data_IF_661297784993
#
_entry.id   IF_661297784993
#
_cell.length_a   1.000
_cell.length_b   1.000
_cell.length_c   1.000
_cell.angle_alpha   90.00
_cell.angle_beta   90.00
_cell.angle_gamma   90.00
#
_symmetry.space_group_name_H-M   'P 1'
#
loop_
_entity.id
_entity.type
_entity.pdbx_description
1 polymer ?
#
# COMPACT_ATOMS: atom_id res chain seq x y z
N UNK A 1 -8.26 -28.07 9.39
CA UNK A 1 -8.11 -26.89 7.95
C UNK A 1 -6.79 -26.71 8.49
N UNK A 2 -5.85 -26.74 7.20
CA UNK A 2 -4.52 -27.74 7.48
C UNK A 2 -3.14 -25.82 6.92
N UNK A 3 -1.93 -26.17 7.76
CA UNK A 3 -1.13 -25.51 7.42
C UNK A 3 -0.80 -25.33 6.10
N UNK A 4 -0.93 -26.00 5.09
CA UNK A 4 -0.85 -25.92 3.99
C UNK A 4 -1.74 -24.70 3.66
N UNK A 5 -2.68 -24.22 3.97
CA UNK A 5 -3.22 -22.76 3.54
C UNK A 5 -2.06 -21.42 3.59
N UNK A 6 -2.14 -21.30 5.18
CA UNK A 6 -0.98 -20.09 5.38
C UNK A 6 0.48 -20.22 4.90
N UNK A 7 0.54 -21.21 4.61
CA UNK A 7 2.24 -21.58 3.39
C UNK A 7 1.97 -21.14 1.84
N UNK A 8 0.39 -21.38 1.52
CA UNK A 8 0.30 -20.94 0.10
C UNK A 8 0.08 -19.28 0.40
N UNK A 9 -1.06 -18.57 1.37
CA UNK A 9 -0.70 -17.26 1.52
C UNK A 9 0.85 -16.43 1.87
N UNK A 10 1.90 -17.29 2.23
CA UNK A 10 2.95 -16.65 2.17
C UNK A 10 3.95 -16.85 0.71
N UNK A 11 3.47 -17.91 0.44
CA UNK A 11 3.80 -18.25 -1.38
C UNK A 11 3.41 -17.24 -2.26
N UNK A 12 2.03 -16.93 -2.19
CA UNK A 12 1.47 -16.24 -3.43
C UNK A 12 1.84 -15.21 -2.85
N UNK A 13 1.87 -14.44 -1.58
CA UNK A 13 2.47 -13.10 -1.34
C UNK A 13 3.92 -12.88 -2.02
N UNK A 14 4.85 -13.49 -1.65
CA UNK A 14 5.74 -13.78 -2.69
C UNK A 14 5.94 -13.48 -4.02
N UNK A 15 5.32 -14.15 -4.40
CA UNK A 15 5.01 -14.27 -6.31
C UNK A 15 4.26 -13.28 -6.49
N UNK A 16 3.34 -12.20 -6.18
CA UNK A 16 2.88 -11.01 -6.14
C UNK A 16 3.47 -9.89 -5.73
N UNK A 17 4.46 -10.03 -4.82
CA UNK A 17 5.30 -8.88 -4.69
C UNK A 17 6.08 -9.35 -5.42
N UNK A 18 7.24 -10.04 -6.10
CA UNK A 18 7.99 -10.81 -6.79
C UNK A 18 7.74 -9.90 -8.60
N UNK A 19 6.39 -10.02 -9.01
CA UNK A 19 5.65 -9.11 -10.12
C UNK A 19 5.63 -8.32 -10.28
N UNK A 20 5.29 -7.38 -8.90
CA UNK A 20 5.05 -5.73 -9.27
C UNK A 20 6.35 -5.45 -8.32
N UNK A 21 7.62 -5.96 -8.37
CA UNK A 21 8.77 -4.99 -7.86
C UNK A 21 9.47 -3.76 -8.25
N UNK A 22 9.01 -3.83 -10.17
CA UNK A 22 9.51 -2.62 -10.81
C UNK A 22 8.76 -1.37 -10.11
N UNK A 23 7.52 -1.25 -9.54
CA UNK A 23 6.86 -0.52 -8.85
C UNK A 23 7.79 0.87 -7.49
N UNK A 24 8.45 -0.09 -6.67
CA UNK A 24 9.61 0.26 -5.79
C UNK A 24 10.81 0.43 -7.01
N UNK A 25 11.13 2.26 -6.72
CA UNK A 25 12.37 2.51 -6.65
C UNK A 25 13.77 2.81 -5.67
N UNK A 26 14.48 2.13 -6.45
CA UNK A 26 16.06 2.32 -5.66
C UNK A 26 16.05 1.12 -4.86
N UNK A 27 16.80 1.76 -3.61
CA UNK A 27 16.61 1.08 -2.18
C UNK A 27 14.86 0.62 -1.69
N UNK A 28 13.69 1.05 -1.92
CA UNK A 28 12.50 0.80 -1.49
C UNK A 28 11.84 -0.96 -1.70
N UNK A 29 10.98 -1.18 -1.33
CA UNK A 29 10.77 -2.79 -1.83
C UNK A 29 9.03 -2.13 -1.49
N UNK A 30 8.35 -3.48 -2.13
CA UNK A 30 6.96 -3.30 -2.40
C UNK A 30 6.60 -4.84 -1.92
N UNK A 31 5.17 -5.01 -1.54
CA UNK A 31 4.39 -6.43 -1.03
C UNK A 31 3.39 -6.67 -1.21
N UNK A 32 2.57 -7.64 -2.03
CA UNK A 32 1.41 -7.61 -2.04
C UNK A 32 0.64 -8.99 -1.59
N UNK A 33 -0.49 -8.83 -1.13
CA UNK A 33 -0.98 -10.01 0.09
C UNK A 33 -2.44 -10.75 -0.83
N UNK A 34 -2.65 -11.58 -1.13
CA UNK A 34 -3.98 -11.87 -0.99
C UNK A 34 -4.74 -12.27 0.20
N UNK A 35 -5.45 -11.76 0.26
CA UNK A 35 -6.55 -12.32 1.77
C UNK A 35 -7.06 -13.26 1.57
N UNK A 36 -7.62 -13.39 1.03
CA UNK A 36 -8.54 -14.78 0.33
C UNK A 36 -8.25 -15.90 1.16
N UNK A 37 -7.00 -16.26 0.70
CA UNK A 37 -6.38 -17.22 1.54
C UNK A 37 -6.04 -17.05 3.36
N UNK A 38 -6.73 -16.25 3.79
CA UNK A 38 -7.16 -15.40 5.15
C UNK A 38 -8.53 -15.94 5.72
N UNK A 39 -9.57 -15.92 4.54
CA UNK A 39 -10.88 -15.59 4.84
C UNK A 39 -11.37 -17.07 6.04
N UNK A 40 -10.31 -18.32 6.41
CA UNK A 40 -11.34 -19.37 7.13
C UNK A 40 -10.28 -18.89 8.66
N UNK A 41 -10.32 -17.60 8.48
CA UNK A 41 -9.72 -16.85 10.03
C UNK A 41 -11.03 -16.30 10.69
N UNK A 42 -10.96 -15.69 12.16
CA UNK A 42 -12.00 -15.41 13.04
C UNK A 42 -11.51 -14.78 13.68
N UNK A 43 -11.89 -13.87 14.27
CA UNK A 43 -11.77 -13.14 15.61
C UNK A 43 -12.32 -13.74 16.99
N UNK A 44 -11.35 -13.65 18.10
CA UNK A 44 -11.59 -14.43 18.84
C UNK A 44 -11.19 -16.24 18.92
N UNK A 45 -10.77 -16.36 17.61
CA UNK A 45 -10.33 -17.86 17.57
C UNK A 45 -8.96 -17.74 17.50
N UNK A 46 -8.05 -18.88 17.71
CA UNK A 46 -6.48 -18.81 18.33
C UNK A 46 -6.27 -18.82 16.65
N UNK A 47 -4.86 -17.57 16.60
CA UNK A 47 -3.94 -17.65 15.22
C UNK A 47 -3.28 -18.72 15.23
N UNK A 48 -3.41 -19.57 14.04
CA UNK A 48 -2.55 -20.75 13.74
C UNK A 48 -1.23 -20.26 14.15
N UNK A 49 -0.45 -21.26 14.21
CA UNK A 49 0.89 -21.04 14.70
C UNK A 49 2.19 -20.27 13.82
N UNK A 50 1.76 -20.73 12.61
CA UNK A 50 2.60 -20.16 11.51
C UNK A 50 2.30 -18.57 11.26
N UNK A 51 1.03 -18.25 11.45
CA UNK A 51 0.75 -16.78 11.42
C UNK A 51 1.17 -15.97 12.24
N UNK A 52 0.99 -16.88 13.62
CA UNK A 52 1.41 -15.98 15.53
C UNK A 52 2.79 -15.39 15.12
N UNK A 53 4.04 -16.99 14.79
CA UNK A 53 5.20 -16.14 14.93
C UNK A 53 5.35 -14.99 14.20
N UNK A 54 4.78 -14.48 12.98
CA UNK A 54 5.02 -13.52 12.42
C UNK A 54 4.74 -12.38 13.15
N UNK A 55 3.72 -12.14 14.40
CA UNK A 55 3.89 -11.07 14.86
C UNK A 55 4.18 -11.05 16.17
N UNK A 56 4.71 -9.80 16.47
CA UNK A 56 4.95 -9.33 17.85
C UNK A 56 3.72 -9.89 18.99
N UNK A 57 4.42 -9.68 20.45
CA UNK A 57 3.15 -9.57 21.35
C UNK A 57 2.39 -8.63 21.00
N UNK A 58 2.83 -7.20 20.88
CA UNK A 58 1.76 -5.82 21.17
C UNK A 58 0.88 -6.15 19.77
N UNK A 59 1.15 -6.32 18.40
CA UNK A 59 0.62 -6.89 17.28
C UNK A 59 -0.37 -7.79 17.69
N UNK A 60 -0.21 -8.84 18.34
CA UNK A 60 -1.14 -10.10 18.40
C UNK A 60 -1.94 -9.49 19.48
N UNK A 61 -2.03 -8.52 20.93
CA UNK A 61 -2.65 -8.06 21.98
C UNK A 61 -3.58 -7.35 20.57
N UNK A 62 -3.01 -6.40 19.80
CA UNK A 62 -3.74 -5.28 18.86
C UNK A 62 -4.90 -6.25 18.17
N UNK A 63 -4.46 -6.85 17.54
CA UNK A 63 -5.53 -7.95 16.50
C UNK A 63 -6.46 -8.68 17.57
N UNK A 64 -6.49 -9.21 18.84
CA UNK A 64 -7.67 -9.63 19.79
C UNK A 64 -8.82 -9.09 19.95
N UNK A 65 -8.57 -7.53 19.27
CA UNK A 65 -9.54 -6.51 20.01
C UNK A 65 -10.58 -6.34 18.43
N UNK A 66 -9.67 -6.75 17.60
CA UNK A 66 -10.94 -6.80 16.38
C UNK A 66 -12.28 -7.82 16.36
N UNK A 67 -13.40 -7.42 16.12
CA UNK A 67 -14.75 -7.89 16.13
C UNK A 67 -15.00 -8.52 15.06
N UNK A 68 -14.90 -7.67 13.98
CA UNK A 68 -15.29 -7.92 12.71
C UNK A 68 -14.76 -8.69 11.82
N UNK A 69 -14.52 -9.83 11.53
CA UNK A 69 -13.40 -10.47 10.21
C UNK A 69 -12.89 -9.48 9.28
N UNK A 70 -13.71 -8.49 8.56
CA UNK A 70 -13.22 -8.17 7.89
C UNK A 70 -11.94 -7.42 8.26
N UNK A 71 -12.40 -6.09 8.91
CA UNK A 71 -11.02 -5.26 9.95
C UNK A 71 -10.03 -6.29 9.90
N UNK A 72 -10.43 -7.65 10.69
CA UNK A 72 -9.35 -8.44 11.40
C UNK A 72 -8.30 -9.04 10.14
N UNK A 73 -8.94 -9.50 8.85
CA UNK A 73 -8.65 -10.16 7.80
C UNK A 73 -7.48 -8.92 7.23
N UNK A 74 -7.88 -7.60 7.01
CA UNK A 74 -7.47 -6.22 6.28
C UNK A 74 -6.27 -6.34 7.33
N UNK A 75 -6.47 -5.91 8.46
CA UNK A 75 -5.28 -5.29 9.47
C UNK A 75 -4.09 -6.14 9.63
N UNK A 76 -4.30 -7.95 10.16
CA UNK A 76 -3.84 -9.26 9.94
C UNK A 76 -2.94 -9.03 8.36
N UNK A 77 -3.17 -9.00 7.24
CA UNK A 77 -2.87 -8.73 5.97
C UNK A 77 -1.70 -8.07 5.57
N UNK A 78 -2.09 -6.67 6.64
CA UNK A 78 -1.73 -5.55 6.17
C UNK A 78 -0.20 -5.54 7.05
N UNK A 79 -0.22 -6.38 7.99
CA UNK A 79 0.72 -6.34 9.03
C UNK A 79 1.80 -7.40 8.30
N UNK A 80 1.22 -8.85 7.84
CA UNK A 80 2.07 -9.47 7.34
C UNK A 80 2.54 -8.90 6.16
N UNK A 81 1.82 -8.53 5.13
CA UNK A 81 2.34 -7.94 3.97
C UNK A 81 3.83 -6.74 4.05
N UNK A 82 3.48 -6.03 4.80
CA UNK A 82 4.89 -4.80 5.66
C UNK A 82 5.64 -5.44 6.36
N UNK A 83 5.41 -6.23 6.98
CA UNK A 83 6.58 -6.96 7.71
C UNK A 83 7.65 -8.02 5.95
N UNK A 84 7.14 -8.63 5.47
CA UNK A 84 7.58 -9.04 4.63
C UNK A 84 8.63 -8.14 3.31
N UNK A 85 7.72 -7.33 3.29
CA UNK A 85 8.16 -5.88 2.67
C UNK A 85 9.43 -5.37 2.88
N UNK A 86 9.27 -5.50 4.84
CA UNK A 86 10.89 -5.08 5.29
C UNK A 86 11.83 -5.88 5.10
N UNK A 87 11.39 -7.21 5.65
CA UNK A 87 12.38 -8.26 5.11
C UNK A 87 12.90 -8.06 4.00
N UNK A 88 12.19 -8.25 3.27
CA UNK A 88 12.70 -7.52 1.20
C UNK A 88 14.02 -6.27 1.35
N UNK A 89 13.50 -5.53 2.31
CA UNK A 89 14.29 -4.21 2.12
C UNK A 89 15.82 -4.27 2.63
N UNK A 90 15.33 -4.84 3.63
CA UNK A 90 17.12 -5.77 4.76
C UNK A 90 17.94 -6.31 3.66
N UNK A 91 17.16 -7.48 2.88
CA UNK A 91 17.85 -8.09 1.94
C UNK A 91 18.98 -6.95 0.82
N UNK A 92 17.74 -6.09 0.46
CA UNK A 92 18.28 -5.15 -0.38
C UNK A 92 19.55 -4.33 -0.02
N UNK A 93 19.38 -4.52 1.47
CA UNK A 93 20.63 -3.07 2.02
C UNK A 93 21.34 -4.03 2.47
N UNK A 94 21.61 -5.27 2.12
CA UNK A 94 22.42 -6.19 2.68
C UNK A 94 22.61 -6.02 4.60
N UNK A 95 21.54 -6.34 5.07
CA UNK A 95 21.14 -6.52 6.47
C UNK A 95 21.18 -7.58 6.84
N UNK A 96 21.47 -8.08 8.21
CA UNK A 96 20.57 -9.16 8.38
C UNK A 96 19.22 -9.30 8.59
N UNK A 97 18.53 -10.49 7.93
CA UNK A 97 16.90 -10.53 8.35
C UNK A 97 17.05 -10.38 10.28
N UNK A 98 15.94 -10.08 10.73
CA UNK A 98 15.18 -9.91 11.53
C UNK A 98 14.16 -10.86 11.68
N UNK A 99 14.25 -11.58 13.12
CA UNK A 99 12.64 -12.46 13.18
C UNK A 99 11.30 -11.27 13.32
N UNK A 100 10.39 -11.78 12.42
CA UNK A 100 9.24 -10.45 12.77
C UNK A 100 8.76 -10.42 13.72
N UNK A 101 8.38 -11.32 14.77
CA UNK A 101 8.12 -11.38 15.50
C UNK A 101 8.76 -10.23 16.94
N UNK A 102 9.88 -9.71 16.50
CA UNK A 102 11.07 -9.11 17.43
C UNK A 102 10.71 -7.83 17.13
N UNK A 103 10.26 -6.93 16.33
CA UNK A 103 9.36 -5.81 16.49
C UNK A 103 8.30 -5.84 15.56
N UNK A 104 7.30 -4.57 15.45
CA UNK A 104 6.03 -4.27 15.63
C UNK A 104 6.00 -2.81 14.18
N UNK A 105 4.76 -3.22 14.00
CA UNK A 105 4.11 -2.36 12.85
C UNK A 105 2.93 -1.59 13.65
N UNK A 106 3.15 -0.39 14.18
CA UNK A 106 2.31 0.13 14.73
C UNK A 106 1.39 1.14 13.95
N UNK A 107 0.58 1.99 14.78
CA UNK A 107 0.09 2.99 13.99
C UNK A 107 -0.01 4.22 15.01
N UNK A 108 0.67 5.56 14.06
CA UNK A 108 0.62 6.61 15.07
C UNK A 108 -0.55 7.30 15.27
N UNK A 109 -0.74 8.52 15.87
CA UNK A 109 -2.32 9.11 16.02
C UNK A 109 -2.78 9.54 15.25
N UNK A 110 -2.39 9.53 13.57
CA UNK A 110 -2.96 9.92 12.96
C UNK A 110 -3.56 8.92 11.55
N UNK A 111 -3.00 7.37 12.19
CA UNK A 111 -2.91 6.43 11.42
C UNK A 111 -1.59 5.84 10.54
N UNK A 112 -0.93 6.53 10.54
CA UNK A 112 0.47 6.03 9.55
C UNK A 112 0.95 5.35 10.16
N UNK A 113 1.40 3.86 9.32
CA UNK A 113 1.86 2.52 10.06
C UNK A 113 3.37 3.13 9.93
N UNK A 114 4.22 3.11 11.17
CA UNK A 114 5.80 2.72 11.28
C UNK A 114 5.91 1.79 11.87
N UNK A 115 7.47 1.35 11.85
CA UNK A 115 8.18 0.31 12.73
C UNK A 115 8.79 0.83 13.79
N UNK A 116 7.87 -0.09 14.95
CA UNK A 116 8.71 0.08 16.83
C UNK A 116 10.34 -1.19 16.81
N UNK A 117 10.67 -0.58 17.70
CA UNK A 117 11.94 -1.09 18.28
C UNK A 117 13.02 -1.60 16.62
N UNK A 118 13.12 -0.26 15.96
CA UNK A 118 13.93 -1.16 15.13
C UNK A 118 15.75 0.02 15.04
N UNK A 119 16.49 -0.06 14.79
CA UNK A 119 17.73 0.55 14.49
C UNK A 119 18.02 0.66 13.14
N UNK A 120 16.76 0.74 12.12
CA UNK A 120 17.02 0.82 11.09
C UNK A 120 16.00 2.39 10.79
N UNK A 121 16.52 3.29 11.11
CA UNK A 121 15.87 4.65 10.62
C UNK A 121 17.10 5.74 10.07
N UNK A 122 16.48 6.72 8.83
CA UNK A 122 14.92 6.78 8.76
C UNK A 122 14.42 5.56 7.83
N UNK A 123 13.23 5.11 8.26
CA UNK A 123 12.20 4.73 6.69
C UNK A 123 11.06 4.57 6.81
N UNK A 124 10.62 5.22 6.00
CA UNK A 124 9.10 5.46 5.88
C UNK A 124 7.72 3.97 5.37
N UNK A 125 6.95 3.73 5.91
CA UNK A 125 6.24 2.99 5.61
C UNK A 125 4.86 3.02 5.53
N UNK A 126 4.21 2.30 4.52
CA UNK A 126 2.88 2.66 3.66
C UNK A 126 2.09 1.34 3.82
N UNK A 127 1.16 1.79 4.12
CA UNK A 127 -0.02 0.24 3.85
C UNK A 127 -1.54 0.77 3.14
N UNK A 128 -1.69 -0.40 2.27
CA UNK A 128 -3.00 0.05 2.04
C UNK A 128 -4.01 -1.51 1.57
N UNK A 129 -5.32 -1.62 1.45
CA UNK A 129 -6.00 -2.92 1.48
C UNK A 129 -7.09 -2.24 0.92
N UNK A 130 -7.59 -3.36 -0.01
CA UNK A 130 -8.97 -3.20 -1.00
C UNK A 130 -9.69 -4.29 -1.86
N UNK A 131 -10.79 -4.77 -0.94
CA UNK A 131 -11.09 -5.92 -1.56
C UNK A 131 -10.44 -7.16 -1.83
N UNK A 132 -10.24 -7.82 -0.64
CA UNK A 132 -9.41 -9.10 -0.21
C UNK A 132 -7.69 -8.22 -0.71
N UNK A 133 -7.09 -7.71 -1.03
CA UNK A 133 -5.57 -7.82 -1.13
C UNK A 133 -4.80 -6.59 -0.12
N UNK A 134 -4.00 -6.97 0.30
CA UNK A 134 -3.32 -6.13 0.96
C UNK A 134 -2.00 -5.32 0.38
N UNK A 135 -1.20 -3.73 0.36
CA UNK A 135 -0.34 -3.74 -0.26
C UNK A 135 0.48 -3.38 1.08
N UNK A 136 1.71 -3.37 0.98
CA UNK A 136 2.46 -2.40 1.75
C UNK A 136 3.89 -1.69 0.65
N UNK A 137 4.32 -1.13 1.04
CA UNK A 137 5.72 -0.37 0.91
C UNK A 137 6.70 0.52 1.82
N UNK A 138 7.86 0.05 2.28
CA UNK A 138 8.66 0.45 2.65
C UNK A 138 9.95 0.94 1.88
N UNK A 139 10.44 2.78 2.11
CA UNK A 139 11.28 3.50 1.53
C UNK A 139 12.29 3.69 2.72
N UNK A 140 13.75 3.68 2.09
CA UNK A 140 14.67 4.50 3.01
C UNK A 140 14.68 6.11 2.57
N UNK A 141 13.25 6.41 2.33
CA UNK A 141 13.04 7.80 1.98
C UNK A 141 11.80 8.37 3.14
N UNK A 142 11.82 10.11 3.51
CA UNK A 142 11.01 10.62 5.02
C UNK A 142 9.97 9.94 4.23
N UNK A 143 9.66 10.05 3.03
CA UNK A 143 8.22 9.77 2.92
C UNK A 143 8.14 8.93 2.00
N UNK A 144 7.15 7.82 1.80
CA UNK A 144 6.47 7.09 1.15
C UNK A 144 4.73 6.75 0.99
N UNK A 145 3.90 6.82 -0.04
CA UNK A 145 2.66 6.48 -0.30
C UNK A 145 2.48 5.09 -1.10
N UNK A 146 1.73 4.66 -0.75
CA UNK A 146 1.29 3.23 -1.65
C UNK A 146 -0.50 3.36 -1.44
N UNK A 147 -1.14 2.66 -2.71
CA UNK A 147 -2.49 2.91 -2.90
C UNK A 147 -2.83 1.80 -3.25
N UNK A 148 -4.09 0.52 -2.87
CA UNK A 148 -4.38 -0.34 -3.80
C UNK A 148 -5.69 -0.53 -4.16
N UNK A 149 -6.53 0.24 -5.00
CA UNK A 149 -8.05 0.08 -5.01
C UNK A 149 -9.29 -0.84 -6.71
N UNK A 150 -9.71 -1.49 -6.23
CA UNK A 150 -10.58 -2.32 -7.19
C UNK A 150 -11.30 -0.99 -8.16
N UNK A 151 -11.09 -1.63 -9.71
CA UNK A 151 -11.52 -0.79 -10.37
C UNK A 151 -13.07 -0.99 -10.58
N UNK A 152 -13.77 -0.34 -10.24
CA UNK A 152 -15.52 -0.83 -9.73
C UNK A 152 -16.35 0.85 -10.51
N UNK A 153 -17.78 0.20 -10.89
CA UNK A 153 -18.75 1.16 -11.29
C UNK A 153 -18.92 2.36 -9.78
N UNK A 154 -18.71 1.98 -8.79
CA UNK A 154 -19.04 2.97 -7.81
C UNK A 154 -17.65 4.33 -7.97
N UNK A 155 -16.30 4.21 -8.88
CA UNK A 155 -15.67 5.42 -8.70
C UNK A 155 -16.22 6.53 -9.77
N UNK A 156 -17.21 5.77 -10.42
CA UNK A 156 -18.58 6.89 -11.57
C UNK A 156 -18.91 7.92 -10.66
N UNK A 157 -19.68 6.88 -9.55
CA UNK A 157 -20.49 7.45 -8.51
C UNK A 157 -20.12 8.98 -7.68
N UNK A 158 -18.44 8.60 -7.30
CA UNK A 158 -18.02 9.61 -6.73
C UNK A 158 -16.69 10.28 -7.39
N UNK A 159 -16.91 9.98 -8.65
CA UNK A 159 -15.92 11.22 -9.21
C UNK A 159 -15.67 11.85 -8.93
N UNK A 160 -16.75 13.57 -9.15
CA UNK A 160 -17.25 14.79 -8.95
C UNK A 160 -16.49 14.79 -7.24
N UNK A 161 -16.12 14.27 -6.55
CA UNK A 161 -15.37 14.43 -5.17
C UNK A 161 -14.10 14.38 -4.93
N UNK A 162 -13.22 13.78 -6.02
CA UNK A 162 -11.74 13.46 -6.28
C UNK A 162 -11.28 14.17 -7.48
N UNK A 163 -11.85 14.21 -8.81
CA UNK A 163 -12.03 14.31 -9.92
C UNK A 163 -12.13 15.94 -10.47
N UNK A 164 -11.18 16.78 -11.19
CA UNK A 164 -11.97 17.68 -11.48
C UNK A 164 -12.02 18.01 -13.28
N UNK A 165 -11.71 19.02 -14.13
CA UNK A 165 -12.47 18.76 -15.42
C UNK A 165 -11.13 18.63 -16.31
N UNK A 166 -10.06 18.91 -15.80
CA UNK A 166 -8.33 19.22 -16.08
C UNK A 166 -8.18 17.85 -15.95
N UNK A 167 -8.32 16.98 -15.39
CA UNK A 167 -8.02 15.96 -14.60
C UNK A 167 -8.64 14.42 -15.73
N UNK A 168 -9.99 14.86 -15.55
CA UNK A 168 -10.74 13.99 -16.94
C UNK A 168 -10.38 13.88 -18.07
N UNK A 169 -9.59 15.42 -18.33
CA UNK A 169 -9.43 15.67 -19.43
C UNK A 169 -8.11 15.04 -20.37
N UNK A 170 -6.71 14.63 -18.68
CA UNK A 170 -5.97 13.75 -19.43
C UNK A 170 -5.97 12.17 -19.88
N UNK A 171 -7.12 12.30 -20.10
CA UNK A 171 -7.41 10.78 -20.78
C UNK A 171 -8.07 11.23 -21.65
N UNK A 172 -7.51 10.51 -23.07
CA UNK A 172 -8.18 10.38 -23.98
C UNK A 172 -9.27 9.03 -24.62
N UNK A 173 -9.44 8.14 -23.65
CA UNK A 173 -9.47 7.00 -24.17
C UNK A 173 -10.98 7.05 -22.67
N UNK A 174 -12.02 7.08 -23.97
CA UNK A 174 -13.75 6.70 -22.67
C UNK A 174 -14.12 5.38 -22.48
N UNK A 175 -13.56 4.55 -23.31
CA UNK A 175 -13.22 3.20 -22.78
C UNK A 175 -13.03 2.55 -22.05
N UNK A 176 -12.01 3.28 -20.95
CA UNK A 176 -11.06 3.06 -19.92
C UNK A 176 -11.30 3.58 -19.00
N UNK A 177 -12.86 4.62 -18.98
CA UNK A 177 -12.94 5.52 -17.99
C UNK A 177 -12.24 5.06 -16.53
N UNK A 178 -13.79 3.70 -16.27
CA UNK A 178 -13.56 2.99 -14.98
C UNK A 178 -11.51 3.35 -14.58
N UNK A 179 -11.56 2.53 -15.54
CA UNK A 179 -9.39 2.34 -14.40
C UNK A 179 -8.98 3.27 -14.52
N UNK A 180 -9.53 4.69 -15.26
CA UNK A 180 -8.62 5.99 -15.72
C UNK A 180 -8.89 6.90 -14.36
N UNK A 181 -10.28 6.72 -13.57
CA UNK A 181 -10.76 6.91 -12.62
C UNK A 181 -9.86 6.53 -11.39
N UNK A 182 -10.02 5.28 -11.46
CA UNK A 182 -9.22 4.55 -10.32
C UNK A 182 -7.64 4.83 -10.24
N UNK A 183 -7.09 5.22 -11.21
CA UNK A 183 -5.49 5.67 -11.46
C UNK A 183 -5.86 6.90 -10.80
N UNK A 184 -6.48 7.87 -11.29
CA UNK A 184 -6.40 9.19 -10.42
C UNK A 184 -6.68 8.76 -8.89
N UNK A 185 -7.90 8.23 -8.46
CA UNK A 185 -7.97 8.03 -7.04
C UNK A 185 -6.68 7.48 -6.47
N UNK A 186 -6.01 6.15 -6.80
CA UNK A 186 -4.73 5.50 -6.71
C UNK A 186 -3.53 6.53 -5.86
N UNK A 187 -3.84 7.74 -7.25
CA UNK A 187 -2.64 8.47 -7.28
C UNK A 187 -2.73 9.18 -5.79
N UNK A 188 -3.76 9.84 -6.18
CA UNK A 188 -3.99 10.85 -4.85
C UNK A 188 -3.58 10.32 -3.82
N UNK A 189 -4.27 9.09 -3.58
CA UNK A 189 -4.56 8.49 -1.94
C UNK A 189 -2.67 8.12 -1.94
N UNK A 190 -2.15 7.95 -2.69
CA UNK A 190 -0.38 7.49 -1.82
C UNK A 190 -0.02 8.80 -2.20
N UNK A 191 -0.25 9.92 -2.69
CA UNK A 191 0.53 11.24 -2.41
C UNK A 191 -0.32 11.50 -1.03
N UNK A 192 -1.60 12.05 -0.77
CA UNK A 192 -2.43 12.18 0.58
C UNK A 192 -1.36 11.06 1.89
N UNK A 193 -0.80 10.33 1.67
CA UNK A 193 -0.30 9.05 2.42
C UNK A 193 1.09 9.02 2.67
N UNK A 194 1.59 9.73 1.49
CA UNK A 194 3.05 10.03 1.51
C UNK A 194 3.42 11.44 1.99
N UNK A 195 2.84 12.69 1.76
CA UNK A 195 2.76 13.77 2.21
C UNK A 195 2.22 14.55 3.04
N UNK A 196 0.83 14.23 3.05
CA UNK A 196 -0.49 14.87 3.43
C UNK A 196 -1.89 14.35 5.18
N UNK A 197 -0.70 12.96 5.47
CA UNK A 197 -1.35 12.07 6.72
C UNK A 197 -1.69 13.50 7.56
N UNK A 198 -0.83 14.32 7.72
CA UNK A 198 -0.89 14.56 9.32
C UNK A 198 -2.40 16.14 8.67
N UNK A 199 -2.56 16.02 7.59
CA UNK A 199 -3.84 17.11 7.88
C UNK A 199 -5.04 16.09 7.57
N UNK A 200 -5.93 17.26 7.60
CA UNK A 200 -7.46 16.92 6.95
C UNK A 200 -7.96 16.74 5.92
N UNK A 201 -7.08 16.77 5.22
CA UNK A 201 -7.14 16.77 3.52
C UNK A 201 -8.13 16.76 2.75
N UNK A 202 -8.74 16.89 2.04
CA UNK A 202 -9.60 15.98 0.97
C UNK A 202 -9.18 16.10 -0.15
N UNK A 203 -9.29 15.20 -1.19
CA UNK A 203 -9.07 14.63 -2.62
C UNK A 203 -8.84 16.27 -3.90
N UNK A 204 -9.34 17.14 -3.13
CA UNK A 204 -9.20 18.46 -3.89
C UNK A 204 -7.41 19.26 -3.52
N UNK A 205 -7.02 18.35 -2.97
CA UNK A 205 -5.63 19.57 -2.39
C UNK A 205 -4.75 18.62 -2.97
N UNK A 206 -4.53 17.97 -4.12
CA UNK A 206 -3.94 17.06 -5.10
C UNK A 206 -4.15 17.20 -6.43
N UNK A 207 -3.55 17.51 -7.16
CA UNK A 207 -4.01 17.54 -8.97
C UNK A 207 -3.31 16.63 -9.57
N UNK A 208 -3.30 15.51 -10.25
CA UNK A 208 -2.69 15.24 -11.47
C UNK A 208 -2.72 16.03 -12.83
N UNK A 209 -1.67 16.05 -13.05
CA UNK A 209 -0.97 17.59 -14.48
C UNK A 209 -0.92 16.87 -15.08
N UNK A 210 -0.35 15.24 -15.42
CA UNK A 210 0.47 14.93 -16.35
C UNK A 210 0.37 13.48 -15.91
N UNK A 211 0.20 12.57 -17.38
CA UNK A 211 -0.19 10.98 -17.16
C UNK A 211 0.66 10.55 -18.29
N UNK A 212 1.52 9.85 -18.21
CA UNK A 212 2.43 8.96 -19.18
C UNK A 212 2.27 7.49 -18.93
N UNK A 213 1.77 6.67 -20.21
CA UNK A 213 2.25 5.76 -20.33
C UNK A 213 3.26 4.96 -19.94
N UNK A 214 4.08 3.99 -19.43
CA UNK A 214 5.29 3.82 -19.63
C UNK A 214 5.38 2.14 -20.04
N UNK A 215 4.59 1.45 -20.19
CA UNK A 215 4.43 -0.02 -20.52
C UNK A 215 2.82 -0.01 -20.99
N UNK A 216 2.78 -1.83 -21.33
CA UNK A 216 0.97 -2.46 -21.44
C UNK A 216 0.45 -1.80 -20.24
N UNK A 217 0.53 -1.87 -18.99
CA UNK A 217 0.29 -2.16 -17.97
C UNK A 217 0.54 -1.03 -16.74
N UNK A 218 1.28 -0.17 -17.33
CA UNK A 218 1.97 1.10 -16.36
C UNK A 218 1.76 2.30 -16.87
N UNK A 219 1.76 3.10 -15.99
CA UNK A 219 1.90 4.38 -16.42
C UNK A 219 2.82 5.29 -14.76
N UNK A 220 3.19 6.27 -15.55
CA UNK A 220 3.35 7.57 -14.41
C UNK A 220 2.92 8.51 -14.07
N UNK A 221 2.49 9.30 -13.22
CA UNK A 221 1.47 10.24 -13.40
C UNK A 221 2.27 11.32 -12.32
N UNK A 222 2.52 12.66 -12.74
CA UNK A 222 2.88 13.80 -12.36
C UNK A 222 1.57 14.09 -11.39
N UNK A 223 1.48 14.41 -9.66
CA UNK A 223 0.72 15.49 -9.17
C UNK A 223 1.56 16.77 -8.10
N UNK A 224 1.12 17.20 -8.42
CA UNK A 224 0.86 18.79 -7.38
C UNK A 224 -0.10 18.71 -6.02
N UNK A 225 1.06 19.32 -5.03
CA UNK A 225 0.13 19.37 -4.28
C UNK A 225 -0.31 20.87 -4.05
N UNK A 226 -1.43 21.30 -4.18
CA UNK A 226 -2.08 22.89 -4.26
C UNK A 226 -1.50 23.41 -2.65
N UNK A 227 -1.07 24.56 -3.29
CA UNK A 227 -0.84 25.45 -2.48
C UNK A 227 0.62 24.98 -1.63
N UNK A 228 1.20 23.99 -1.89
CA UNK A 228 2.36 23.49 -0.98
C UNK A 228 3.58 23.83 -2.33
N UNK A 229 4.82 24.29 -1.44
CA UNK A 229 5.67 24.78 -2.06
C UNK A 229 6.84 23.43 -2.78
N UNK A 230 6.04 22.52 -2.20
CA UNK A 230 6.81 21.05 -2.46
C UNK A 230 7.26 20.62 -3.91
N UNK A 231 8.34 20.16 -4.41
CA UNK A 231 8.34 19.61 -6.06
C UNK A 231 7.04 18.43 -6.28
N UNK A 232 7.26 18.72 -7.98
CA UNK A 232 6.31 17.58 -8.51
C UNK A 232 6.00 15.98 -7.80
N UNK A 233 5.24 15.39 -7.45
CA UNK A 233 5.57 14.06 -6.55
C UNK A 233 4.81 12.91 -8.21
N UNK A 234 5.96 12.30 -8.15
CA UNK A 234 5.70 11.05 -9.00
C UNK A 234 4.93 10.16 -8.84
N UNK A 235 3.91 9.55 -9.36
CA UNK A 235 3.31 8.23 -8.95
C UNK A 235 3.29 7.26 -9.43
N UNK A 236 4.06 6.52 -9.39
CA UNK A 236 3.83 5.01 -10.35
C UNK A 236 2.82 4.25 -10.50
N UNK A 237 2.20 3.68 -11.52
CA UNK A 237 0.88 3.38 -11.64
C UNK A 237 1.14 1.55 -12.02
N UNK A 238 0.57 0.63 -11.54
CA UNK A 238 -0.05 -0.29 -12.70
C UNK A 238 -1.00 -0.84 -11.86
N UNK A 239 -1.41 -2.06 -13.25
CA UNK A 239 -2.80 -2.64 -13.36
C UNK A 239 -2.54 -3.98 -12.64
N UNK A 240 -3.21 -4.60 -11.65
CA UNK A 240 -3.18 -6.02 -11.56
C UNK A 240 -4.47 -6.26 -11.76
N UNK A 241 -4.65 -7.47 -12.10
CA UNK A 241 -6.45 -7.96 -12.65
C UNK A 241 -7.55 -6.73 -12.77
N UNK A 242 -8.02 -6.71 -11.94
CA UNK A 242 -9.28 -5.81 -12.14
C UNK A 242 -8.83 -4.51 -10.73
N UNK A 243 -7.67 -4.28 -10.39
CA UNK A 243 -6.85 -3.24 -9.22
C UNK A 243 -5.93 -2.02 -10.22
N UNK A 244 -5.83 -1.28 -9.24
CA UNK A 244 -4.82 -0.18 -9.53
C UNK A 244 -3.96 -0.31 -8.30
N UNK A 245 -2.97 -0.21 -8.52
CA UNK A 245 -1.38 -0.22 -7.21
C UNK A 245 -1.19 1.34 -8.20
N UNK A 246 -0.86 2.16 -7.00
CA UNK A 246 -0.12 3.56 -7.18
C UNK A 246 1.01 3.43 -5.78
N UNK A 247 2.00 3.80 -6.46
CA UNK A 247 3.15 4.03 -5.60
C UNK A 247 4.03 5.60 -5.55
N UNK A 248 4.14 6.26 -4.99
CA UNK A 248 4.78 7.63 -4.80
C UNK A 248 6.49 7.15 -5.11
N UNK A 249 7.43 7.60 -6.04
CA UNK A 249 8.68 8.04 -6.49
C UNK A 249 9.33 8.73 -5.06
N UNK A 250 9.46 8.40 -3.94
CA UNK A 250 9.72 8.91 -2.81
C UNK A 250 10.96 10.25 -3.33
N UNK A 251 10.87 11.40 -2.62
CA UNK A 251 11.77 12.36 -2.99
C UNK A 251 12.84 12.31 -1.79
N UNK A 252 14.42 12.20 -2.54
CA UNK A 252 15.33 12.27 -1.67
C UNK A 252 15.37 14.03 -1.41
N UNK A 253 14.90 14.54 -0.60
CA UNK A 253 15.93 15.39 -0.03
C UNK A 253 17.57 15.74 -0.39
N UNK A 254 17.77 16.73 -1.29
CA UNK A 254 19.43 17.00 -1.36
C UNK A 254 19.79 17.61 -0.14
#
# INVERSE_FOLDING_TARGET
>A
MSANHHQQFFQKMKELSSQYHFLATNKATIALADLSLLNDLRPKNKLPALLAQKLSTTETQKLAHFTYKKRYTEWLGGRLAAKYCFELFLGKVNKQPLAPNTFSILADEHGRPYLEKTTYRPLSLSISHSKGYAAAYVSPKQSCGIDIQQITSKMEVVAEKFTNHSEKALFHDPKNQLRNLTMIWAAKEAVKKSLLHDQSITFSATNVIEIKKTGSNTWKLQCNVIGSPLPLTTVKIATFNDFIIGCTEGESYA
#
